data_IF_635336046611
#
_entry.id   IF_635336046611
#
_cell.length_a   1.000
_cell.length_b   1.000
_cell.length_c   1.000
_cell.angle_alpha   90.00
_cell.angle_beta   90.00
_cell.angle_gamma   90.00
#
_symmetry.space_group_name_H-M   'P 1'
#
loop_
_entity.id
_entity.type
_entity.pdbx_description
1 polymer ?
#
# COMPACT_ATOMS: atom_id res chain seq x y z
N UNK A 1 -1.25 2.70 3.26
CA UNK A 1 -0.47 2.00 3.47
C UNK A 1 -0.35 0.45 2.97
N UNK A 2 0.38 0.01 1.83
CA UNK A 2 0.26 -1.12 1.31
C UNK A 2 1.41 -2.31 2.39
N UNK A 3 1.08 -3.62 2.55
CA UNK A 3 2.15 -4.59 2.80
C UNK A 3 2.04 -6.01 1.77
N UNK A 4 3.19 -5.90 1.26
CA UNK A 4 3.30 -6.81 -0.05
C UNK A 4 3.72 -8.51 0.75
N UNK A 5 3.38 -9.52 0.64
CA UNK A 5 3.34 -10.91 0.95
C UNK A 5 3.78 -11.65 -0.04
N UNK A 6 4.30 -12.58 -0.23
CA UNK A 6 4.64 -13.56 -1.29
C UNK A 6 4.46 -14.51 -0.62
N UNK A 7 4.44 -16.23 -1.84
CA UNK A 7 4.02 -17.39 -1.24
C UNK A 7 5.35 -17.83 -1.16
N UNK A 8 5.77 -18.07 0.17
CA UNK A 8 7.22 -18.59 0.22
C UNK A 8 7.23 -20.09 -0.23
N UNK A 9 5.94 -20.39 0.20
CA UNK A 9 6.42 -21.92 0.31
C UNK A 9 6.25 -22.71 -1.21
N UNK A 10 6.13 -21.88 -2.34
CA UNK A 10 6.09 -22.06 -3.48
C UNK A 10 7.39 -21.35 -4.42
N UNK A 11 7.51 -19.93 -3.60
CA UNK A 11 8.82 -19.58 -4.76
C UNK A 11 10.04 -18.99 -3.74
N UNK A 12 11.19 -18.75 -3.96
CA UNK A 12 12.35 -19.03 -3.29
C UNK A 12 12.78 -16.77 -2.62
N UNK A 13 11.45 -16.64 -3.59
CA UNK A 13 11.65 -14.81 -3.35
C UNK A 13 10.83 -14.00 -4.68
N UNK A 14 10.29 -12.89 -3.58
CA UNK A 14 9.16 -12.36 -4.44
C UNK A 14 9.26 -11.43 -6.14
N UNK A 15 10.19 -11.73 -6.50
CA UNK A 15 11.08 -11.36 -7.43
C UNK A 15 10.43 -12.62 -8.51
N UNK A 16 10.73 -13.89 -7.64
CA UNK A 16 9.97 -15.22 -8.51
C UNK A 16 8.09 -15.52 -8.65
N UNK A 17 7.62 -14.86 -8.05
CA UNK A 17 6.46 -15.07 -7.53
C UNK A 17 5.69 -13.67 -8.49
N UNK A 18 6.47 -12.48 -8.06
CA UNK A 18 5.54 -11.30 -9.05
C UNK A 18 4.59 -11.36 -9.99
N UNK A 19 4.63 -12.43 -11.27
CA UNK A 19 4.20 -12.74 -12.18
C UNK A 19 2.99 -14.18 -11.99
N UNK A 20 3.02 -14.58 -11.08
CA UNK A 20 2.14 -15.92 -10.70
C UNK A 20 1.27 -15.23 -9.60
N UNK A 21 -0.58 -15.95 -10.30
CA UNK A 21 -1.55 -15.68 -9.81
C UNK A 21 -1.93 -16.05 -8.37
N UNK A 22 -0.74 -16.97 -7.62
CA UNK A 22 -1.05 -17.41 -6.21
C UNK A 22 0.65 -17.07 -5.71
N UNK A 23 0.96 -16.12 -6.59
CA UNK A 23 2.60 -15.37 -6.15
C UNK A 23 2.65 -14.69 -5.07
N UNK A 24 1.42 -13.55 -4.79
CA UNK A 24 1.26 -12.21 -4.28
C UNK A 24 0.06 -11.96 -3.18
N UNK A 25 0.44 -11.93 -1.92
CA UNK A 25 -0.98 -11.37 -1.30
C UNK A 25 -0.69 -10.01 -1.29
N UNK A 26 -1.23 -8.90 -1.24
CA UNK A 26 -1.55 -7.15 -0.47
C UNK A 26 -2.38 -6.90 0.46
N UNK A 27 -2.11 -6.59 1.80
CA UNK A 27 -2.70 -5.64 2.41
C UNK A 27 -2.85 -4.30 2.79
N UNK A 28 -3.75 -3.68 2.07
CA UNK A 28 -4.03 -2.36 2.15
C UNK A 28 -4.65 -1.84 2.94
N UNK A 29 -4.03 -1.06 4.07
CA UNK A 29 -4.64 0.31 5.16
C UNK A 29 -4.59 1.00 4.77
N UNK A 30 -6.42 1.50 5.00
CA UNK A 30 -6.06 3.20 4.90
C UNK A 30 -6.05 3.91 5.96
N UNK A 31 -5.33 5.15 6.06
CA UNK A 31 -4.62 5.81 7.03
C UNK A 31 -5.35 7.34 6.98
N UNK A 32 -6.02 7.66 8.51
CA UNK A 32 -6.40 8.85 8.61
C UNK A 32 -5.28 9.79 9.79
N UNK A 33 -5.24 10.19 10.91
CA UNK A 33 -4.31 10.88 11.27
C UNK A 33 -3.88 11.19 13.10
N UNK A 34 -2.70 10.31 13.82
CA UNK A 34 -2.28 10.53 15.16
C UNK A 34 -0.53 10.24 15.00
N UNK A 35 0.21 10.52 15.78
CA UNK A 35 1.43 10.20 15.99
C UNK A 35 2.53 8.74 16.50
N UNK A 36 3.48 8.13 15.82
CA UNK A 36 3.96 6.46 16.44
C UNK A 36 5.75 7.11 16.58
N UNK A 37 6.21 6.10 17.80
CA UNK A 37 7.70 6.40 17.46
C UNK A 37 7.11 4.29 17.15
N UNK A 38 8.54 4.02 17.86
CA UNK A 38 8.88 2.50 17.30
C UNK A 38 7.83 1.35 18.05
N UNK A 39 7.07 0.63 16.84
CA UNK A 39 5.81 0.10 16.55
C UNK A 39 5.70 -1.37 16.25
N UNK A 40 4.74 -2.18 17.26
CA UNK A 40 4.25 -3.05 17.04
C UNK A 40 3.61 -3.14 15.60
N UNK A 41 3.75 -3.91 14.28
CA UNK A 41 3.12 -3.77 13.19
C UNK A 41 1.97 -3.98 13.16
N UNK A 42 1.35 -4.62 14.10
CA UNK A 42 -0.18 -4.67 14.89
C UNK A 42 -0.74 -3.65 14.86
N UNK A 43 -0.11 -2.53 15.27
CA UNK A 43 -0.79 -1.67 15.82
C UNK A 43 -0.53 -0.53 14.31
N UNK A 44 0.05 -0.97 13.19
CA UNK A 44 -0.55 -0.31 12.38
C UNK A 44 -1.91 -0.87 11.49
N UNK A 45 -2.52 -2.08 11.81
CA UNK A 45 -3.45 -2.65 11.71
C UNK A 45 -4.93 -2.11 11.89
N UNK A 46 -6.06 -2.30 11.41
CA UNK A 46 -7.27 -1.51 12.00
C UNK A 46 -7.20 -2.51 13.34
N UNK A 47 -8.21 -1.93 14.36
CA UNK A 47 -8.37 -3.08 15.31
C UNK A 47 -9.68 -4.22 15.26
N UNK A 48 -10.42 -4.10 13.67
CA UNK A 48 -11.45 -4.70 13.26
C UNK A 48 -10.46 -4.97 12.04
N UNK A 49 -10.09 -6.83 11.59
CA UNK A 49 -9.60 -7.08 10.81
C UNK A 49 -10.88 -8.13 9.69
N UNK A 50 -11.79 -8.27 10.79
CA UNK A 50 -12.48 -9.07 10.25
C UNK A 50 -13.54 -8.43 8.53
N UNK A 51 -14.04 -7.23 9.16
CA UNK A 51 -14.40 -6.27 8.05
C UNK A 51 -13.49 -5.75 6.92
N UNK A 52 -13.43 -6.75 5.86
CA UNK A 52 -12.80 -6.56 4.44
C UNK A 52 -12.94 -6.49 3.24
N UNK A 53 -13.06 -5.83 2.01
CA UNK A 53 -12.62 -6.33 0.93
C UNK A 53 -11.53 -6.84 0.03
N UNK A 54 -12.19 -7.79 -0.58
CA UNK A 54 -11.30 -8.84 -1.35
C UNK A 54 -12.04 -9.42 -2.93
N UNK A 55 -10.57 -8.74 -3.28
CA UNK A 55 -10.73 -9.10 -5.13
C UNK A 55 -9.37 -9.37 -5.40
N UNK A 56 -9.47 -9.94 -6.59
CA UNK A 56 -8.35 -10.11 -7.42
C UNK A 56 -8.00 -8.83 -8.23
N UNK A 57 -6.84 -8.66 -8.33
CA UNK A 57 -6.42 -7.30 -9.25
C UNK A 57 -4.68 -7.29 -9.12
N UNK A 58 -4.29 -6.20 -9.83
CA UNK A 58 -2.72 -5.93 -10.20
C UNK A 58 -1.65 -5.04 -9.07
N UNK A 59 -0.13 -5.00 -9.64
CA UNK A 59 0.66 -4.75 -9.12
C UNK A 59 -0.32 -2.60 -9.05
N UNK A 60 -0.22 -1.75 -8.46
CA UNK A 60 -0.14 0.01 -8.89
C UNK A 60 0.73 0.37 -9.18
N UNK A 61 1.84 -0.02 -9.28
CA UNK A 61 3.08 0.08 -9.98
C UNK A 61 3.23 -0.77 -11.90
N UNK A 62 4.30 0.25 -12.72
CA UNK A 62 4.54 -0.48 -14.19
C UNK A 62 5.76 -1.97 -13.21
N UNK A 63 5.55 -3.49 -14.05
CA UNK A 63 4.42 -3.88 -15.24
C UNK A 63 3.17 -3.84 -14.57
N UNK A 64 2.50 -3.63 -13.37
CA UNK A 64 0.99 -3.37 -13.11
C UNK A 64 0.22 -5.29 -13.56
N UNK A 65 1.22 -6.05 -13.12
CA UNK A 65 1.12 -7.81 -13.35
C UNK A 65 -0.35 -7.78 -12.59
N UNK A 66 -1.35 -8.67 -13.46
CA UNK A 66 -2.51 -9.17 -12.65
C UNK A 66 -2.57 -10.09 -12.23
N UNK A 67 -1.84 -10.25 -10.81
CA UNK A 67 -1.39 -11.55 -9.93
C UNK A 67 -1.63 -10.78 -8.76
N UNK A 68 -2.18 -10.09 -8.05
CA UNK A 68 -2.27 -9.74 -6.78
C UNK A 68 -3.97 -10.05 -6.03
N UNK A 69 -3.90 -11.05 -5.09
CA UNK A 69 -5.25 -10.84 -4.28
C UNK A 69 -5.28 -9.86 -3.11
N UNK A 70 -5.45 -8.95 -3.52
CA UNK A 70 -5.96 -7.66 -2.48
C UNK A 70 -6.97 -8.06 -1.32
N UNK A 71 -6.74 -7.25 -0.15
CA UNK A 71 -7.30 -7.40 1.01
C UNK A 71 -7.19 -5.98 1.61
N UNK A 72 -8.31 -5.37 1.61
CA UNK A 72 -8.67 -4.05 2.02
C UNK A 72 -9.71 -3.84 3.44
N UNK A 73 -8.73 -3.64 4.13
CA UNK A 73 -9.47 -3.35 5.15
C UNK A 73 -10.95 -2.01 5.32
N UNK A 74 -11.91 -2.15 5.95
CA UNK A 74 -13.01 -1.37 5.77
C UNK A 74 -12.85 -0.15 6.58
N UNK A 75 -11.87 -0.34 7.78
CA UNK A 75 -11.65 0.40 8.70
C UNK A 75 -10.05 0.68 8.92
N UNK A 76 -10.37 2.52 8.99
CA UNK A 76 -8.72 3.05 9.11
C UNK A 76 -8.06 3.08 10.29
N UNK A 77 -7.15 3.69 9.83
CA UNK A 77 -5.93 3.84 11.04
C UNK A 77 -5.25 5.55 11.10
N UNK A 78 -5.29 5.68 12.00
CA UNK A 78 -4.61 7.23 12.76
C UNK A 78 -3.23 7.63 12.77
N UNK A 79 -2.78 8.41 11.78
CA UNK A 79 -1.36 8.97 11.50
C UNK A 79 -0.87 10.29 11.45
N UNK A 80 0.01 11.21 12.58
CA UNK A 80 -0.90 12.82 12.86
C UNK A 80 -0.41 13.38 11.63
N UNK A 81 -0.73 14.52 11.58
CA UNK A 81 -0.47 16.16 10.70
C UNK A 81 0.76 16.11 10.25
N UNK A 82 1.68 16.20 11.41
CA UNK A 82 3.33 16.50 11.82
C UNK A 82 3.50 15.24 10.77
N UNK A 83 3.09 13.68 11.06
CA UNK A 83 3.53 12.52 10.45
C UNK A 83 3.48 12.94 9.02
N UNK A 84 2.31 13.14 8.68
CA UNK A 84 1.69 13.22 7.61
C UNK A 84 2.31 14.72 6.53
N UNK A 85 3.22 15.43 7.32
CA UNK A 85 3.61 16.41 6.91
C UNK A 85 5.21 16.45 6.72
N UNK A 86 5.76 15.30 7.77
CA UNK A 86 7.03 15.03 7.70
C UNK A 86 7.20 13.78 6.63
N UNK A 87 6.13 13.15 5.96
CA UNK A 87 6.45 12.12 4.98
C UNK A 87 6.37 12.82 3.54
N UNK A 88 5.36 13.52 3.27
CA UNK A 88 5.38 14.78 2.51
C UNK A 88 6.56 15.23 1.79
N UNK A 89 7.19 16.11 3.21
CA UNK A 89 8.57 16.71 3.20
C UNK A 89 9.66 15.87 2.95
N UNK A 90 9.43 14.22 2.67
CA UNK A 90 10.58 13.60 2.00
C UNK A 90 10.48 13.38 0.92
N UNK A 91 9.99 13.39 0.12
CA UNK A 91 9.44 13.87 -1.46
C UNK A 91 9.91 15.19 -1.84
N UNK A 92 9.75 16.03 -0.93
CA UNK A 92 10.09 16.86 -1.43
C UNK A 92 11.59 17.92 -1.58
N UNK A 93 12.27 16.68 -0.55
CA UNK A 93 14.06 16.50 0.09
C UNK A 93 14.91 16.24 -1.25
N UNK A 94 14.05 14.95 -1.49
CA UNK A 94 14.86 14.41 -2.82
C UNK A 94 14.53 14.57 -4.07
N UNK A 95 14.35 15.98 -4.13
CA UNK A 95 14.26 16.73 -5.52
C UNK A 95 14.90 17.97 -5.70
N UNK A 96 15.41 18.26 -3.99
CA UNK A 96 16.13 19.28 -4.11
C UNK A 96 17.75 19.27 -4.49
N UNK A 97 17.81 17.95 -4.91
CA UNK A 97 19.28 17.20 -5.39
C UNK A 97 19.20 17.10 -6.82
N UNK A 98 18.45 17.14 -7.77
CA UNK A 98 18.19 17.18 -9.02
C UNK A 98 17.72 18.48 -10.08
N UNK A 99 18.53 19.26 -10.22
CA UNK A 99 17.82 20.70 -10.92
C UNK A 99 17.09 20.57 -12.30
N UNK A 100 16.21 20.01 -12.03
CA UNK A 100 14.63 19.77 -13.40
C UNK A 100 13.76 19.77 -12.23
N UNK A 101 13.07 21.36 -12.79
CA UNK A 101 11.14 21.33 -13.25
C UNK A 101 10.56 20.93 -11.33
N UNK A 102 9.84 21.68 -10.66
CA UNK A 102 9.10 21.90 -9.65
C UNK A 102 7.94 20.95 -10.59
N UNK A 103 7.46 19.64 -10.25
CA UNK A 103 6.35 19.13 -10.00
C UNK A 103 6.21 18.83 -8.42
N UNK A 104 5.24 19.04 -7.42
CA UNK A 104 5.25 18.44 -6.41
C UNK A 104 4.44 16.95 -6.88
N UNK A 105 5.55 15.49 -5.94
CA UNK A 105 4.78 14.33 -5.59
C UNK A 105 4.12 14.57 -4.22
N UNK A 106 2.67 15.36 -4.95
CA UNK A 106 1.30 14.78 -4.35
C UNK A 106 0.76 14.04 -5.74
N UNK A 107 0.11 13.07 -4.80
CA UNK A 107 -0.74 12.14 -5.73
C UNK A 107 0.20 10.74 -6.19
N UNK A 108 0.85 10.18 -5.78
CA UNK A 108 2.04 8.89 -6.10
C UNK A 108 0.57 7.85 -5.56
N UNK A 109 -0.26 8.07 -6.66
CA UNK A 109 -1.54 6.88 -6.30
C UNK A 109 -2.10 6.64 -8.16
N UNK A 110 -2.11 5.55 -8.26
CA UNK A 110 -2.57 4.94 -9.48
C UNK A 110 -4.14 5.69 -9.53
N UNK A 111 -5.37 5.76 -10.36
CA UNK A 111 -6.78 6.40 -10.63
C UNK A 111 -7.48 5.04 -10.18
N UNK A 112 -8.52 5.06 -9.49
CA UNK A 112 -9.43 3.92 -9.22
C UNK A 112 -9.70 3.19 -10.74
N UNK A 113 -9.34 2.20 -10.97
CA UNK A 113 -10.48 1.49 -12.17
C UNK A 113 -11.27 0.79 -11.56
N UNK A 114 -12.48 1.01 -12.18
CA UNK A 114 -14.28 0.38 -11.70
C UNK A 114 -13.68 -1.22 -11.71
N UNK A 115 -13.94 -1.59 -10.12
CA UNK A 115 -14.36 -3.11 -9.53
C UNK A 115 -15.68 -3.34 -9.32
N UNK A 116 -15.84 -4.59 -9.75
CA UNK A 116 -16.83 -5.34 -9.30
C UNK A 116 -16.41 -6.21 -7.81
N UNK A 117 -16.31 -5.01 -6.79
CA UNK A 117 -15.72 -5.26 -5.12
C UNK A 117 -17.27 -6.53 -4.85
N UNK A 118 -16.91 -7.42 -4.53
CA UNK A 118 -17.99 -8.18 -3.84
C UNK A 118 -17.47 -8.25 -2.31
N UNK A 119 -18.47 -7.68 -1.91
CA UNK A 119 -18.54 -7.54 -0.05
C UNK A 119 -18.47 -8.88 0.36
N UNK A 120 -18.20 -9.69 1.04
CA UNK A 120 -18.08 -10.57 1.86
C UNK A 120 -18.71 -10.10 3.58
#
# INVERSE_FOLDING_TARGET
MHVVHYNSDKYPNISSAVDKSDGLAVLGVLIEVIQVPGFNIRALLPARLDEYYRYDGSLTTPPCYPSVLWTVFRNTMTVSQKQVHQFTQLFLNRHLRSDEGSYYYRDSYIPNVESNLLQK
#
